data_IF_450708029322
#
_entry.id   IF_450708029322
#
_cell.length_a   1.000
_cell.length_b   1.000
_cell.length_c   1.000
_cell.angle_alpha   90.00
_cell.angle_beta   90.00
_cell.angle_gamma   90.00
#
_symmetry.space_group_name_H-M   'P 1'
#
loop_
_entity.id
_entity.type
_entity.pdbx_description
1 polymer ?
#
# COMPACT_ATOMS: atom_id res chain seq x y z
N UNK A 1 -37.39 -6.24 1.60
CA UNK A 1 -35.81 -5.72 1.53
C UNK A 1 -35.09 -6.02 3.06
N UNK A 2 -33.64 -6.65 2.46
CA UNK A 2 -33.05 -7.09 3.68
C UNK A 2 -31.94 -5.96 3.69
N UNK A 3 -32.35 -5.39 5.01
CA UNK A 3 -31.19 -4.32 5.17
C UNK A 3 -30.11 -5.06 5.70
N UNK A 4 -28.90 -4.14 5.35
CA UNK A 4 -27.42 -4.68 5.84
C UNK A 4 -27.53 -3.27 6.90
N UNK A 5 -26.94 -3.88 7.86
CA UNK A 5 -26.85 -3.36 9.36
C UNK A 5 -25.44 -3.14 9.30
N UNK A 6 -24.73 -1.71 9.13
CA UNK A 6 -23.75 -1.77 9.25
C UNK A 6 -23.71 -1.42 10.63
N UNK A 7 -22.91 -1.73 11.87
CA UNK A 7 -23.06 -1.68 13.38
C UNK A 7 -21.88 -0.38 13.70
N UNK A 8 -21.52 0.48 13.48
CA UNK A 8 -20.96 1.57 14.54
C UNK A 8 -21.15 0.76 15.85
N UNK A 9 -19.88 0.34 16.09
CA UNK A 9 -19.89 0.12 17.90
C UNK A 9 -19.71 1.20 18.33
N UNK A 10 -20.98 1.92 19.40
CA UNK A 10 -20.67 2.85 20.43
C UNK A 10 -21.29 2.37 21.94
N UNK A 11 -20.90 1.55 22.43
CA UNK A 11 -20.98 1.87 24.30
C UNK A 11 -22.08 0.26 24.26
N UNK A 12 -21.35 -0.45 24.97
CA UNK A 12 -21.84 -1.27 26.28
C UNK A 12 -23.46 -0.95 26.49
N UNK A 13 -23.89 -2.35 26.86
CA UNK A 13 -25.19 -3.22 27.90
C UNK A 13 -24.67 -4.34 28.13
N UNK A 14 -24.61 -4.40 29.33
CA UNK A 14 -24.24 -5.89 30.03
C UNK A 14 -26.03 -6.42 30.55
N UNK A 15 -26.31 -7.64 29.77
CA UNK A 15 -27.30 -8.26 30.14
C UNK A 15 -26.30 -9.85 30.46
N UNK A 16 -26.38 -10.24 31.82
CA UNK A 16 -26.16 -11.77 32.37
C UNK A 16 -27.61 -12.34 32.37
N UNK A 17 -27.42 -13.71 31.74
CA UNK A 17 -28.27 -14.91 31.59
C UNK A 17 -27.25 -16.02 31.98
N UNK A 18 -27.74 -16.87 33.27
CA UNK A 18 -27.16 -18.06 33.51
C UNK A 18 -27.81 -19.23 32.54
N UNK A 19 -27.12 -20.11 32.01
CA UNK A 19 -27.31 -21.52 32.14
C UNK A 19 -28.31 -22.44 31.60
N UNK A 20 -28.16 -22.89 30.75
CA UNK A 20 -28.97 -24.21 30.45
C UNK A 20 -28.69 -25.04 29.51
N UNK A 21 -27.02 -26.27 29.59
CA UNK A 21 -27.00 -27.16 28.52
C UNK A 21 -28.12 -28.01 28.34
N UNK A 22 -28.00 -27.96 26.83
CA UNK A 22 -28.37 -28.97 26.08
C UNK A 22 -27.37 -29.74 25.20
N UNK A 23 -26.33 -30.95 24.81
CA UNK A 23 -25.78 -31.52 24.21
C UNK A 23 -26.92 -31.95 22.85
N UNK A 24 -26.96 -31.65 21.38
CA UNK A 24 -27.50 -32.57 20.21
C UNK A 24 -25.91 -32.47 19.39
N UNK A 25 -25.49 -33.18 19.00
CA UNK A 25 -25.73 -34.79 18.26
C UNK A 25 -25.05 -33.86 17.26
N UNK A 26 -23.60 -34.57 16.81
CA UNK A 26 -23.39 -34.63 15.29
C UNK A 26 -24.38 -34.54 14.12
N UNK A 27 -24.22 -33.86 13.22
CA UNK A 27 -24.63 -33.65 11.90
C UNK A 27 -23.52 -34.32 10.82
N UNK A 28 -23.68 -34.61 10.10
CA UNK A 28 -22.67 -34.97 8.98
C UNK A 28 -22.18 -33.77 8.38
N UNK A 29 -21.32 -33.79 7.80
CA UNK A 29 -20.53 -32.46 7.83
C UNK A 29 -21.01 -31.87 6.35
N UNK A 30 -22.00 -31.08 6.41
CA UNK A 30 -22.63 -30.20 5.26
C UNK A 30 -21.38 -29.36 4.50
N UNK A 31 -21.83 -29.69 2.92
CA UNK A 31 -20.69 -29.00 2.30
C UNK A 31 -20.54 -27.65 2.66
N UNK A 32 -18.85 -27.20 3.01
CA UNK A 32 -18.78 -25.96 3.39
C UNK A 32 -19.81 -24.92 2.97
N UNK A 33 -21.03 -24.27 3.55
CA UNK A 33 -21.06 -23.13 3.24
C UNK A 33 -20.46 -22.10 2.77
N UNK A 34 -20.79 -21.67 1.90
CA UNK A 34 -20.11 -20.35 1.03
C UNK A 34 -20.14 -19.06 1.55
N UNK A 35 -19.08 -18.82 2.57
CA UNK A 35 -18.87 -17.85 3.40
C UNK A 35 -19.27 -16.36 2.60
N UNK A 36 -19.78 -15.81 2.31
CA UNK A 36 -20.07 -14.41 2.30
C UNK A 36 -18.88 -13.59 2.53
N UNK A 37 -18.22 -13.20 1.49
CA UNK A 37 -17.09 -12.29 2.03
C UNK A 37 -15.55 -12.92 1.36
N UNK A 38 -14.74 -12.25 1.35
CA UNK A 38 -13.41 -12.12 1.48
C UNK A 38 -13.28 -12.22 3.31
N UNK A 39 -12.41 -13.65 3.20
CA UNK A 39 -11.56 -14.32 4.30
C UNK A 39 -10.32 -14.65 4.38
N UNK A 40 -9.59 -14.51 5.03
CA UNK A 40 -7.96 -14.91 5.49
C UNK A 40 -8.44 -16.56 5.91
N UNK A 41 -8.85 -16.85 6.63
CA UNK A 41 -8.89 -18.27 7.52
C UNK A 41 -8.14 -17.87 8.90
N UNK A 42 -7.82 -17.15 9.22
CA UNK A 42 -7.19 -16.30 10.25
C UNK A 42 -7.99 -15.54 11.06
N UNK A 43 -9.07 -15.46 10.91
CA UNK A 43 -10.12 -14.53 11.94
C UNK A 43 -9.91 -15.02 13.12
N UNK A 44 -9.33 -14.02 14.40
CA UNK A 44 -9.55 -13.74 15.40
C UNK A 44 -8.08 -14.97 16.11
N UNK A 45 -7.03 -15.44 15.10
CA UNK A 45 -6.26 -15.91 15.05
C UNK A 45 -4.76 -15.28 14.42
N UNK A 46 -5.01 -13.75 14.30
CA UNK A 46 -3.94 -13.24 13.95
C UNK A 46 -2.70 -13.03 14.83
N UNK A 47 -2.71 -13.21 15.37
CA UNK A 47 -1.49 -13.10 16.81
C UNK A 47 -1.39 -14.82 16.32
N UNK A 48 -1.43 -15.67 16.67
CA UNK A 48 -0.82 -17.12 16.16
C UNK A 48 -0.09 -16.77 14.81
N UNK A 49 -0.77 -16.59 13.39
CA UNK A 49 -0.50 -16.02 12.23
C UNK A 49 0.91 -15.34 12.26
N UNK A 50 0.84 -14.32 13.17
CA UNK A 50 1.87 -13.06 12.78
C UNK A 50 3.36 -13.89 14.16
N UNK A 51 3.18 -15.00 14.72
CA UNK A 51 3.84 -15.18 15.39
C UNK A 51 4.64 -16.67 14.31
N UNK A 52 3.99 -17.17 13.98
CA UNK A 52 4.33 -18.31 12.75
C UNK A 52 5.25 -17.77 11.32
N UNK A 53 4.66 -16.59 11.24
CA UNK A 53 5.30 -15.87 10.27
C UNK A 53 6.51 -15.00 10.61
N UNK A 54 6.78 -14.66 11.84
CA UNK A 54 8.11 -13.80 12.74
C UNK A 54 8.44 -14.95 12.65
N UNK A 55 8.58 -16.54 13.28
CA UNK A 55 9.44 -17.23 13.72
C UNK A 55 9.70 -17.65 11.63
N UNK A 56 9.42 -17.49 10.72
CA UNK A 56 9.58 -18.03 9.44
C UNK A 56 10.58 -16.66 9.33
N UNK A 57 10.40 -15.51 9.09
CA UNK A 57 10.95 -14.26 9.19
C UNK A 57 12.36 -14.74 9.72
N UNK A 58 12.88 -14.69 11.13
CA UNK A 58 14.05 -15.08 12.20
C UNK A 58 14.50 -15.99 11.36
N UNK A 59 14.34 -17.09 10.65
CA UNK A 59 14.85 -18.54 10.32
C UNK A 59 15.42 -17.94 9.11
N UNK A 60 14.36 -16.95 7.59
CA UNK A 60 15.52 -17.36 6.99
C UNK A 60 16.40 -15.82 6.69
N UNK A 61 16.26 -14.89 7.83
CA UNK A 61 16.68 -13.74 7.40
C UNK A 61 18.45 -14.11 7.66
N UNK A 62 19.50 -13.86 7.40
CA UNK A 62 21.14 -13.65 7.16
C UNK A 62 21.19 -12.73 8.55
N UNK A 63 21.02 -12.03 8.89
CA UNK A 63 21.29 -11.08 9.94
C UNK A 63 20.74 -11.42 11.32
N UNK A 64 19.16 -12.04 11.11
CA UNK A 64 18.96 -12.60 12.55
C UNK A 64 18.59 -10.55 13.34
N UNK A 65 18.53 -9.91 12.35
CA UNK A 65 18.69 -9.01 13.52
C UNK A 65 17.27 -8.31 13.85
N UNK A 66 17.53 -7.28 14.73
CA UNK A 66 15.86 -6.69 15.43
C UNK A 66 14.90 -6.23 14.23
N UNK A 67 15.90 -5.69 13.24
CA UNK A 67 14.80 -5.62 12.37
C UNK A 67 14.06 -6.46 11.64
N UNK A 68 14.26 -7.83 11.82
CA UNK A 68 13.38 -9.23 11.60
C UNK A 68 12.69 -9.86 12.68
N UNK A 69 12.82 -9.08 14.08
CA UNK A 69 12.26 -9.85 15.06
C UNK A 69 11.03 -9.17 15.16
N UNK A 70 9.89 -9.93 15.77
CA UNK A 70 8.58 -9.20 15.65
C UNK A 70 7.83 -9.39 17.35
N UNK A 71 8.36 -10.04 18.11
CA UNK A 71 7.95 -10.10 19.27
C UNK A 71 6.92 -8.81 19.91
N UNK A 72 5.75 -8.61 20.28
CA UNK A 72 5.21 -7.92 21.14
C UNK A 72 4.69 -6.87 19.45
N UNK A 73 4.95 -7.52 18.32
CA UNK A 73 4.23 -6.81 17.62
C UNK A 73 3.71 -8.22 16.37
N UNK A 74 3.07 -9.32 17.18
CA UNK A 74 2.39 -10.70 16.33
C UNK A 74 1.38 -10.06 15.71
N UNK A 75 0.54 -9.93 16.81
CA UNK A 75 -0.54 -9.20 16.29
C UNK A 75 -0.98 -8.43 14.71
N UNK A 76 -0.24 -7.61 15.55
CA UNK A 76 0.10 -6.89 13.97
C UNK A 76 0.34 -7.07 12.56
N UNK A 77 2.05 -8.03 12.63
CA UNK A 77 2.15 -8.82 11.32
C UNK A 77 1.33 -9.95 10.74
N UNK A 78 0.45 -10.03 11.82
CA UNK A 78 -0.33 -11.08 11.40
C UNK A 78 -1.67 -10.88 11.36
N UNK A 79 -2.32 -9.47 11.79
CA UNK A 79 -3.52 -8.44 10.84
C UNK A 79 -2.97 -8.28 9.56
N UNK A 80 -1.26 -7.70 9.16
CA UNK A 80 -1.46 -7.36 7.52
C UNK A 80 -1.13 -8.48 6.84
N UNK A 81 -0.98 -10.07 7.32
CA UNK A 81 -0.34 -10.99 5.96
C UNK A 81 -1.85 -11.52 6.26
N UNK A 82 -2.65 -11.68 7.28
CA UNK A 82 -4.73 -11.94 7.04
C UNK A 82 -4.71 -10.71 5.92
N UNK A 83 -4.76 -9.57 5.86
CA UNK A 83 -5.03 -8.67 4.86
C UNK A 83 -4.82 -8.69 3.81
N UNK A 84 -3.75 -9.27 3.64
CA UNK A 84 -2.61 -9.40 2.36
C UNK A 84 -3.57 -10.84 1.53
N UNK A 85 -3.73 -11.82 2.33
CA UNK A 85 -4.05 -13.24 2.21
C UNK A 85 -6.12 -12.72 1.46
N UNK A 86 -6.40 -11.78 2.18
CA UNK A 86 -7.76 -11.65 1.63
C UNK A 86 -7.90 -11.00 0.24
N UNK A 87 -6.99 -10.21 0.11
CA UNK A 87 -6.73 -9.06 -1.04
C UNK A 87 -6.45 -10.37 -2.26
N UNK A 88 -5.40 -11.00 -2.09
CA UNK A 88 -4.82 -11.75 -3.52
C UNK A 88 -5.69 -12.78 -3.45
N UNK A 89 -6.44 -13.53 -2.67
CA UNK A 89 -7.38 -14.56 -3.04
C UNK A 89 -8.51 -14.15 -3.13
N UNK A 90 -8.88 -13.09 -3.59
CA UNK A 90 -9.62 -12.18 -4.52
C UNK A 90 -9.35 -12.20 -5.93
N UNK A 91 -9.72 -12.99 -6.56
CA UNK A 91 -9.75 -12.95 -7.78
C UNK A 91 -10.51 -12.96 -8.84
N UNK A 92 -11.93 -12.76 -8.88
CA UNK A 92 -13.26 -12.30 -9.65
C UNK A 92 -13.08 -11.81 -11.07
N UNK A 93 -12.53 -10.89 -11.29
CA UNK A 93 -12.53 -9.90 -12.08
C UNK A 93 -10.88 -9.46 -12.68
N UNK A 94 -10.09 -9.39 -11.63
CA UNK A 94 -8.93 -9.16 -12.13
C UNK A 94 -7.89 -9.65 -11.05
N UNK A 95 -6.65 -9.98 -11.29
CA UNK A 95 -5.73 -10.17 -9.80
C UNK A 95 -5.56 -8.74 -8.97
N UNK A 96 -6.34 -8.90 -7.89
CA UNK A 96 -5.23 -8.00 -6.96
C UNK A 96 -4.27 -8.25 -6.42
N UNK A 97 -3.64 -6.86 -6.40
CA UNK A 97 -2.40 -6.44 -5.28
C UNK A 97 -2.86 -5.74 -4.31
N UNK A 98 -1.82 -5.76 -3.17
CA UNK A 98 -2.39 -5.20 -2.18
C UNK A 98 -2.39 -3.76 -1.87
N UNK A 99 -1.73 -2.97 -2.99
CA UNK A 99 -1.88 -2.02 -2.86
C UNK A 99 -3.04 -1.28 -3.91
N UNK A 100 -3.71 -1.80 -4.76
CA UNK A 100 -4.78 -1.73 -5.24
C UNK A 100 -5.47 -0.63 -5.11
N UNK A 101 -6.01 -0.44 -3.72
CA UNK A 101 -6.90 0.24 -3.49
C UNK A 101 -6.60 2.32 -3.17
N UNK A 102 -4.92 1.79 -2.96
CA UNK A 102 -4.20 2.93 -3.00
C UNK A 102 -3.87 3.82 -4.35
N UNK A 103 -3.29 2.84 -5.36
CA UNK A 103 -3.19 2.74 -6.74
C UNK A 103 -4.36 3.57 -7.21
N UNK A 104 -5.32 3.34 -7.38
CA UNK A 104 -6.85 3.25 -7.54
C UNK A 104 -7.14 5.24 -7.16
N UNK A 105 -7.11 5.34 -6.33
CA UNK A 105 -6.83 6.64 -5.28
C UNK A 105 -6.09 7.69 -5.96
N UNK A 106 -4.80 7.40 -6.26
CA UNK A 106 -3.72 7.75 -7.18
C UNK A 106 -4.25 8.35 -8.40
N UNK A 107 -4.37 7.17 -8.86
CA UNK A 107 -5.04 6.92 -10.51
C UNK A 107 -6.34 8.18 -10.59
N UNK A 108 -7.66 8.27 -10.10
CA UNK A 108 -8.50 8.83 -9.58
C UNK A 108 -8.05 10.53 -9.45
N UNK A 109 -6.89 10.53 -8.82
CA UNK A 109 -6.50 11.89 -8.56
C UNK A 109 -5.95 12.21 -9.50
N UNK A 110 -4.94 11.66 -10.54
CA UNK A 110 -4.28 11.93 -11.82
C UNK A 110 -5.51 12.48 -13.07
N UNK A 111 -6.31 11.37 -12.85
CA UNK A 111 -7.42 11.41 -13.78
C UNK A 111 -8.31 12.85 -13.85
N UNK A 112 -8.62 13.51 -12.51
CA UNK A 112 -9.00 14.70 -12.44
C UNK A 112 -8.08 15.62 -12.86
N UNK A 113 -6.88 15.94 -12.59
CA UNK A 113 -5.65 16.80 -12.85
C UNK A 113 -5.62 16.64 -14.73
N UNK A 114 -5.64 15.60 -14.98
CA UNK A 114 -5.82 15.23 -16.74
C UNK A 114 -7.36 16.08 -17.39
N UNK A 115 -8.18 15.28 -16.63
CA UNK A 115 -9.52 15.77 -17.29
C UNK A 115 -10.06 17.60 -17.02
N UNK A 116 -9.47 18.06 -16.20
CA UNK A 116 -9.59 19.73 -15.91
C UNK A 116 -8.61 20.56 -16.06
N UNK A 117 -7.52 19.99 -16.86
CA UNK A 117 -6.53 20.60 -17.07
C UNK A 117 -5.65 21.35 -15.63
N UNK A 118 -5.92 20.75 -14.94
CA UNK A 118 -5.19 21.48 -13.20
C UNK A 118 -4.24 20.52 -12.58
N UNK A 119 -2.92 19.81 -13.64
CA UNK A 119 -2.18 19.01 -13.55
C UNK A 119 -1.31 19.95 -12.47
N UNK A 120 -0.78 20.62 -12.79
CA UNK A 120 0.06 21.77 -12.22
C UNK A 120 -0.13 22.71 -10.58
N UNK A 121 -1.52 22.66 -10.48
CA UNK A 121 -2.31 22.60 -9.18
C UNK A 121 -2.08 21.48 -8.43
N UNK A 122 -2.28 20.11 -8.74
CA UNK A 122 -2.32 19.45 -8.11
C UNK A 122 -0.66 18.90 -7.65
N UNK A 123 -0.17 18.96 -8.59
CA UNK A 123 1.47 18.74 -8.48
C UNK A 123 2.31 19.90 -6.86
N UNK A 124 1.69 21.09 -7.12
CA UNK A 124 1.88 22.20 -6.09
C UNK A 124 1.05 21.69 -4.45
N UNK A 125 -0.08 20.98 -4.74
CA UNK A 125 -0.66 21.07 -3.45
C UNK A 125 -0.08 19.35 -3.16
N UNK A 126 0.41 18.49 -3.46
CA UNK A 126 1.10 17.15 -3.11
C UNK A 126 2.56 17.72 -2.72
N UNK A 127 3.21 18.63 -3.28
CA UNK A 127 4.64 19.13 -3.09
C UNK A 127 4.04 20.01 -1.40
N UNK A 128 2.98 20.79 -1.86
CA UNK A 128 2.73 21.57 -0.02
C UNK A 128 2.97 20.55 0.75
N UNK A 129 2.47 19.48 0.63
CA UNK A 129 1.97 18.27 1.63
C UNK A 129 3.46 17.91 2.10
N UNK A 130 4.36 17.77 1.68
CA UNK A 130 5.55 17.44 1.59
C UNK A 130 6.72 18.11 1.87
N UNK A 131 6.47 19.25 1.89
CA UNK A 131 7.53 20.63 1.43
C UNK A 131 8.31 20.53 2.97
N UNK A 132 8.11 20.58 3.64
CA UNK A 132 8.46 20.68 5.32
C UNK A 132 9.36 19.59 5.70
N UNK A 133 8.92 18.10 5.15
CA UNK A 133 10.21 17.22 4.89
C UNK A 133 11.19 17.20 4.26
N UNK A 134 11.06 17.80 2.97
CA UNK A 134 12.18 18.11 1.94
C UNK A 134 13.03 18.85 2.31
N UNK A 135 12.39 20.11 2.71
CA UNK A 135 13.44 21.61 3.29
C UNK A 135 14.52 20.85 4.50
N UNK A 136 13.45 20.31 5.08
CA UNK A 136 14.74 18.95 6.51
C UNK A 136 15.57 18.44 5.91
N UNK A 137 15.34 17.27 4.56
CA UNK A 137 16.12 17.00 3.93
C UNK A 137 17.34 18.02 3.83
N UNK A 138 16.83 18.50 2.31
CA UNK A 138 17.94 19.43 1.85
C UNK A 138 18.77 20.01 2.47
N UNK A 139 18.43 20.59 3.82
CA UNK A 139 19.59 21.24 4.93
C UNK A 139 20.25 19.96 5.27
N UNK A 140 20.11 18.81 5.64
CA UNK A 140 20.93 17.78 5.72
C UNK A 140 22.16 17.48 4.59
N UNK A 141 21.57 17.73 3.19
CA UNK A 141 22.00 17.79 1.93
C UNK A 141 23.28 18.79 1.87
N UNK A 142 22.53 19.99 2.71
CA UNK A 142 23.75 21.38 1.94
C UNK A 142 24.97 21.42 3.43
N UNK A 143 24.63 20.26 4.68
CA UNK A 143 25.41 20.29 5.30
C UNK A 143 26.59 19.32 5.27
N UNK A 144 26.34 18.37 4.85
CA UNK A 144 27.08 17.09 4.82
C UNK A 144 27.03 17.09 3.24
N UNK A 145 27.02 17.70 2.41
CA UNK A 145 27.39 17.12 0.84
C UNK A 145 26.37 16.01 0.20
N UNK A 146 26.53 15.26 1.12
CA UNK A 146 25.68 13.62 0.77
C UNK A 146 24.43 13.77 -0.44
N UNK A 147 24.41 13.81 -1.29
CA UNK A 147 23.07 13.80 -2.41
C UNK A 147 22.14 12.62 -2.60
N UNK A 148 22.83 11.48 -1.75
CA UNK A 148 22.10 10.34 -1.62
C UNK A 148 20.79 10.49 -0.68
N UNK A 149 21.03 11.48 0.31
CA UNK A 149 19.96 11.93 0.83
C UNK A 149 18.78 12.26 0.64
N UNK A 150 18.78 12.46 -1.08
CA UNK A 150 17.41 13.39 -1.85
C UNK A 150 16.79 11.90 -2.13
N UNK A 151 17.69 10.59 -2.58
CA UNK A 151 16.48 9.57 -2.63
C UNK A 151 15.91 8.89 -1.40
N UNK A 152 17.18 9.09 -0.94
CA UNK A 152 15.98 8.71 0.97
C UNK A 152 15.10 9.38 1.13
N UNK A 153 14.95 10.97 0.90
CA UNK A 153 13.93 11.63 1.59
C UNK A 153 12.63 11.40 1.00
N UNK A 154 13.30 11.09 -0.88
CA UNK A 154 11.48 11.06 -1.42
C UNK A 154 11.09 9.87 -1.82
N UNK A 155 11.85 8.80 -1.45
CA UNK A 155 11.50 7.21 -1.88
C UNK A 155 11.48 6.27 -0.32
N UNK A 156 12.25 6.76 0.61
CA UNK A 156 12.70 5.54 1.50
C UNK A 156 11.81 6.03 3.14
N UNK A 157 12.26 7.55 3.77
CA UNK A 157 12.10 7.99 4.48
C UNK A 157 10.76 7.88 5.67
N UNK A 158 9.75 7.64 4.59
CA UNK A 158 8.65 7.76 5.00
C UNK A 158 7.86 6.83 4.51
N UNK A 159 8.46 5.75 4.74
CA UNK A 159 8.25 4.19 3.43
C UNK A 159 6.67 4.31 3.18
N UNK A 160 6.23 5.14 2.75
CA UNK A 160 4.59 5.22 1.99
C UNK A 160 5.25 4.76 0.72
N UNK A 161 5.99 5.10 -0.09
CA UNK A 161 6.43 5.07 -1.51
C UNK A 161 6.60 3.51 -1.52
N UNK A 162 7.02 2.43 -0.53
CA UNK A 162 6.41 1.12 -0.18
C UNK A 162 5.63 0.62 -0.60
N UNK A 163 4.66 1.31 0.31
CA UNK A 163 2.94 0.47 0.20
C UNK A 163 2.30 1.28 -1.36
N UNK A 164 3.00 2.09 -2.13
CA UNK A 164 2.65 2.20 -3.35
C UNK A 164 3.02 1.20 -4.60
N UNK A 165 4.46 1.34 -4.38
CA UNK A 165 5.74 0.63 -4.95
C UNK A 165 6.18 -0.55 -4.81
N UNK A 166 5.59 -1.88 -5.21
CA UNK A 166 6.18 -3.24 -4.87
C UNK A 166 7.77 -3.81 -5.32
N UNK A 167 7.89 -3.09 -6.21
CA UNK A 167 9.50 -3.44 -6.93
C UNK A 167 10.19 -2.01 -7.05
N UNK A 168 11.64 -2.25 -6.45
CA UNK A 168 12.35 -1.41 -5.69
C UNK A 168 13.77 -1.47 -5.91
N UNK A 169 14.39 -1.02 -6.87
CA UNK A 169 16.28 -1.15 -6.77
C UNK A 169 16.88 -0.20 -6.62
N UNK A 170 17.59 -0.11 -5.37
CA UNK A 170 18.66 0.81 -5.03
C UNK A 170 20.27 0.34 -4.95
N UNK A 171 20.74 2.03 -5.92
CA UNK A 171 22.12 1.74 -5.93
C UNK A 171 22.56 3.11 -5.85
N UNK A 172 23.76 3.31 -5.05
CA UNK A 172 24.58 4.87 -5.14
C UNK A 172 24.03 5.99 -6.17
N UNK A 173 23.26 6.73 -6.44
CA UNK A 173 22.73 7.84 -6.95
C UNK A 173 21.62 7.33 -7.38
N UNK A 174 21.13 6.01 -7.63
CA UNK A 174 20.11 5.52 -8.11
C UNK A 174 19.18 4.90 -7.41
N UNK A 175 17.67 5.30 -7.97
CA UNK A 175 16.72 4.22 -7.41
C UNK A 175 16.18 3.82 -8.93
N UNK A 176 15.71 2.57 -9.21
CA UNK A 176 14.88 2.03 -10.27
C UNK A 176 13.98 1.55 -9.49
N UNK A 177 12.61 1.47 -10.19
CA UNK A 177 11.08 0.76 -9.69
C UNK A 177 9.99 0.48 -10.84
N UNK A 178 9.16 -0.58 -10.67
CA UNK A 178 8.25 -0.76 -12.09
C UNK A 178 6.89 0.29 -11.33
N UNK A 179 6.42 0.96 -12.59
CA UNK A 179 5.33 1.64 -12.50
C UNK A 179 4.39 0.54 -11.93
N UNK A 180 3.44 1.27 -10.67
CA UNK A 180 2.51 0.33 -9.79
C UNK A 180 0.92 0.67 -10.82
N UNK A 181 1.02 1.32 -11.77
CA UNK A 181 -0.04 1.73 -12.68
C UNK A 181 -0.80 0.97 -13.49
N UNK A 182 0.25 -0.03 -14.35
CA UNK A 182 -0.24 -0.64 -15.45
C UNK A 182 -1.19 -1.96 -15.06
N UNK A 183 -1.43 -2.53 -14.12
CA UNK A 183 -2.11 -3.52 -13.77
C UNK A 183 -3.41 -3.09 -13.70
N UNK A 184 -3.83 -1.70 -12.88
CA UNK A 184 -5.10 -1.41 -12.70
C UNK A 184 -5.43 -0.71 -13.71
N UNK A 185 -4.41 -0.10 -14.45
CA UNK A 185 -4.85 0.84 -15.48
C UNK A 185 -5.55 0.03 -16.61
N UNK A 186 -4.94 -1.31 -16.61
CA UNK A 186 -5.37 -2.34 -17.66
C UNK A 186 -6.32 -2.49 -17.33
N UNK A 187 -7.19 -3.16 -16.32
CA UNK A 187 -8.78 -3.35 -15.66
C UNK A 187 -9.60 -1.72 -15.64
N UNK A 188 -9.15 -1.02 -15.26
CA UNK A 188 -10.05 -0.09 -15.30
C UNK A 188 -10.38 0.74 -16.60
N UNK A 189 -9.31 0.49 -17.21
CA UNK A 189 -9.06 1.63 -18.87
C UNK A 189 -10.81 0.91 -19.37
N UNK A 190 -10.87 -1.02 -19.59
CA UNK A 190 -11.68 -1.54 -20.22
C UNK A 190 -12.98 -1.34 -19.63
N UNK A 191 -13.22 -1.16 -18.43
CA UNK A 191 -14.19 -0.23 -18.02
C UNK A 191 -14.56 0.92 -17.99
N UNK A 192 -14.22 1.59 -18.90
CA UNK A 192 -14.10 3.52 -19.09
C UNK A 192 -13.92 4.16 -17.79
N UNK A 193 -13.11 3.73 -16.70
CA UNK A 193 -12.69 4.54 -15.68
C UNK A 193 -11.97 5.18 -15.66
N UNK A 194 -10.74 5.03 -17.05
CA UNK A 194 -9.38 5.60 -16.61
C UNK A 194 -9.35 5.38 -18.22
N UNK A 195 -9.00 6.57 -19.11
CA UNK A 195 -8.11 7.04 -19.68
C UNK A 195 -6.67 7.57 -20.14
N UNK A 196 -6.14 7.31 -18.70
CA UNK A 196 -4.51 7.63 -18.61
C UNK A 196 -3.70 5.89 -19.27
N UNK A 197 -2.53 6.75 -20.03
CA UNK A 197 -1.59 5.51 -19.87
C UNK A 197 -0.28 6.02 -19.02
N UNK A 198 0.11 4.97 -18.32
CA UNK A 198 1.40 5.01 -18.04
C UNK A 198 2.40 5.94 -18.86
N UNK A 199 2.54 5.89 -19.37
CA UNK A 199 3.74 6.85 -19.93
C UNK A 199 2.82 8.23 -19.92
N UNK A 200 1.76 9.01 -19.88
CA UNK A 200 0.74 9.98 -19.66
C UNK A 200 1.59 10.56 -18.12
N UNK A 201 1.22 9.44 -17.15
CA UNK A 201 1.42 9.89 -16.36
C UNK A 201 2.89 10.30 -15.94
N UNK A 202 3.64 8.85 -16.17
CA UNK A 202 5.16 9.96 -16.19
C UNK A 202 5.61 10.89 -16.76
N UNK A 203 5.11 11.45 -17.72
CA UNK A 203 5.55 12.68 -18.82
C UNK A 203 4.66 13.62 -17.61
N UNK A 204 3.62 13.69 -17.15
CA UNK A 204 2.90 14.70 -17.14
C UNK A 204 2.57 14.79 -15.36
N UNK A 205 2.96 14.06 -15.03
CA UNK A 205 3.05 14.13 -13.12
C UNK A 205 3.98 13.30 -12.79
N UNK A 206 4.58 11.86 -12.98
CA UNK A 206 6.02 11.88 -12.06
C UNK A 206 6.78 12.96 -12.21
N UNK A 207 7.60 12.86 -13.83
CA UNK A 207 8.83 13.76 -13.45
C UNK A 207 8.45 15.00 -13.44
N UNK A 208 7.18 15.86 -13.45
CA UNK A 208 7.05 17.22 -13.13
C UNK A 208 7.43 17.35 -11.59
N UNK A 209 6.43 16.36 -10.80
CA UNK A 209 6.69 16.16 -9.17
C UNK A 209 7.95 15.78 -8.98
N UNK A 210 8.71 14.92 -9.43
CA UNK A 210 10.02 14.88 -9.37
C UNK A 210 10.76 15.82 -9.29
N UNK A 211 10.72 16.73 -10.14
CA UNK A 211 11.40 17.93 -10.83
C UNK A 211 11.21 19.21 -9.33
N UNK A 212 10.13 19.28 -9.59
CA UNK A 212 9.54 20.12 -7.82
C UNK A 212 10.11 19.86 -6.19
N UNK A 213 10.19 18.81 -6.75
CA UNK A 213 11.05 17.95 -5.26
C UNK A 213 12.64 18.25 -4.89
N UNK A 214 13.42 17.85 -6.61
CA UNK A 214 14.25 18.21 -6.09
C UNK A 214 14.96 19.61 -6.14
N UNK A 215 13.90 20.99 -6.78
CA UNK A 215 14.40 22.33 -6.38
C UNK A 215 14.06 22.37 -4.72
N UNK A 216 13.66 21.92 -4.02
CA UNK A 216 13.17 22.48 -2.74
C UNK A 216 14.79 21.58 -1.85
N UNK A 217 15.03 20.28 -2.47
CA UNK A 217 15.80 19.60 -1.75
C UNK A 217 17.12 20.10 -2.15
N UNK A 218 17.58 21.28 -3.25
CA UNK A 218 18.76 21.95 -3.78
C UNK A 218 19.40 20.69 -4.77
N UNK A 219 18.93 19.66 -5.09
CA UNK A 219 19.71 18.83 -6.29
C UNK A 219 19.13 18.34 -7.65
N UNK A 220 19.73 17.78 -8.49
CA UNK A 220 19.09 17.92 -9.51
C UNK A 220 18.43 16.14 -9.59
N UNK A 221 17.70 16.26 -9.90
CA UNK A 221 17.39 14.18 -10.69
C UNK A 221 17.62 14.65 -11.79
N UNK A 222 17.67 13.23 -12.05
CA UNK A 222 17.52 12.76 -14.04
C UNK A 222 16.71 11.55 -13.87
N UNK A 223 15.36 11.86 -14.32
CA UNK A 223 14.74 10.90 -14.69
C UNK A 223 14.67 11.01 -15.80
N UNK A 224 14.63 9.06 -16.13
CA UNK A 224 14.69 8.43 -17.56
C UNK A 224 13.71 8.69 -17.93
N UNK A 225 13.82 8.46 -19.33
CA UNK A 225 12.27 8.35 -20.38
C UNK A 225 11.26 7.18 -19.67
N UNK A 226 9.97 7.21 -20.21
CA UNK A 226 9.27 6.42 -20.35
C UNK A 226 9.87 5.05 -20.73
N UNK A 227 9.52 3.83 -19.95
CA UNK A 227 9.99 2.52 -20.82
C UNK A 227 8.29 1.44 -20.60
N UNK A 228 8.62 1.16 -21.57
CA UNK A 228 7.11 0.37 -21.61
C UNK A 228 8.00 -1.09 -21.09
N UNK A 229 6.84 -2.02 -19.90
CA UNK A 229 7.53 -3.28 -19.41
C UNK A 229 7.41 -4.19 -20.68
N UNK A 230 7.86 -5.34 -20.55
CA UNK A 230 8.19 -6.18 -21.19
C UNK A 230 7.67 -6.92 -20.55
#
# INVERSE_FOLDING_TARGET
MRRAVCILASTLAVLTIASSGLRAADEPAGKPERKLGAYSGFEGREAELGKAVGEAITRVSATKGPEHQFADREQLLGTMVATTLKTINHNRVYQHETNDALVKMTLDHIQVGKSQGVMPAIIAQDLHSTRKQLERVGAMIRRSGNKDLALVGVFEQTTCFFQLVEQTQREPGRITYRSPFGRVLFATRQMGIHDLTEQEIHETWTIPRLQQYAQVLGVQFDVSPWRATA
#
